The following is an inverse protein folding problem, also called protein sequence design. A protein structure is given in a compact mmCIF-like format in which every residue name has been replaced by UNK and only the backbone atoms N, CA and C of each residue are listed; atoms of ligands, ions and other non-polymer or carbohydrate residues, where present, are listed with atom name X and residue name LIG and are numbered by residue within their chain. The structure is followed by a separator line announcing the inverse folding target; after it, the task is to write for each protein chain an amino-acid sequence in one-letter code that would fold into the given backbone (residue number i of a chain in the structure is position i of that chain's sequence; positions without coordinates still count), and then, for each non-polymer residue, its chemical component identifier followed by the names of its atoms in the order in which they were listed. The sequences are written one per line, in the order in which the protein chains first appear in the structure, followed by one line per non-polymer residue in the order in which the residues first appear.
data_IF_632908261905
#
_entry.id   IF_632908261905
#
_cell.length_a   1.000
_cell.length_b   1.000
_cell.length_c   1.000
_cell.angle_alpha   90.00
_cell.angle_beta   90.00
_cell.angle_gamma   90.00
#
_symmetry.space_group_name_H-M   'P 1'
#
loop_
_entity.id
_entity.type
_entity.pdbx_description
1 polymer ?
#
# COMPACT_ATOMS: atom_id res chain seq x y z
N UNK A 1 -63.35 3.29 -18.12
CA UNK A 1 -63.14 1.73 -18.94
C UNK A 1 -61.58 2.10 -19.17
N UNK A 2 -61.37 0.72 -18.73
CA UNK A 2 -59.53 -0.02 -18.37
C UNK A 2 -59.10 0.12 -19.38
N UNK A 3 -57.58 0.27 -19.55
CA UNK A 3 -56.70 -0.44 -19.82
C UNK A 3 -55.29 0.23 -20.41
N UNK A 4 -54.01 0.19 -19.18
CA UNK A 4 -53.54 -0.98 -18.54
C UNK A 4 -52.63 -1.90 -19.49
N UNK A 5 -51.54 -0.84 -19.63
CA UNK A 5 -50.24 -1.27 -20.29
C UNK A 5 -48.77 -1.48 -19.37
N UNK A 6 -48.82 -2.80 -19.23
CA UNK A 6 -47.48 -3.01 -18.16
C UNK A 6 -46.39 -3.49 -18.87
N UNK A 7 -45.80 -1.92 -18.84
CA UNK A 7 -44.18 -1.81 -18.97
C UNK A 7 -44.02 -2.34 -17.67
N UNK A 8 -43.55 -3.90 -18.19
CA UNK A 8 -42.95 -4.81 -17.23
C UNK A 8 -41.16 -4.30 -18.38
N UNK A 9 -40.83 -3.51 -17.18
CA UNK A 9 -39.36 -3.58 -17.55
C UNK A 9 -38.59 -4.75 -16.68
N UNK A 10 -38.48 -5.91 -17.94
CA UNK A 10 -37.73 -7.33 -17.95
C UNK A 10 -36.40 -6.33 -17.38
N UNK A 11 -35.98 -6.74 -16.03
CA UNK A 11 -34.73 -6.46 -15.83
C UNK A 11 -33.60 -7.51 -16.23
N UNK A 12 -33.67 -7.08 -17.41
CA UNK A 12 -32.21 -8.03 -18.31
C UNK A 12 -31.31 -8.26 -17.12
N UNK A 13 -31.87 -10.00 -16.63
CA UNK A 13 -30.21 -10.21 -15.94
C UNK A 13 -28.56 -10.23 -16.31
N UNK A 14 -28.58 -9.14 -15.48
CA UNK A 14 -27.71 -8.43 -15.79
C UNK A 14 -26.36 -9.14 -15.04
N UNK A 15 -25.17 -10.24 -16.26
CA UNK A 15 -24.51 -11.15 -15.66
C UNK A 15 -23.50 -10.94 -14.70
N UNK A 16 -23.80 -11.66 -13.08
CA UNK A 16 -22.60 -10.94 -11.95
C UNK A 16 -21.60 -11.16 -12.31
N UNK A 17 -20.74 -9.50 -12.42
CA UNK A 17 -19.86 -9.98 -12.91
C UNK A 17 -18.94 -8.72 -11.54
N UNK A 18 -17.67 -9.33 -11.65
CA UNK A 18 -16.76 -8.69 -10.41
C UNK A 18 -15.55 -8.32 -10.67
N UNK A 19 -15.18 -7.18 -10.77
CA UNK A 19 -14.05 -6.50 -10.83
C UNK A 19 -13.68 -6.06 -10.04
N UNK A 20 -11.84 -5.00 -10.41
CA UNK A 20 -11.39 -4.26 -9.49
C UNK A 20 -10.80 -3.45 -10.98
N UNK A 21 -10.63 -1.89 -10.69
CA UNK A 21 -9.84 -0.95 -10.90
C UNK A 21 -9.27 -0.04 -10.52
N UNK A 22 -7.63 -0.08 -10.80
CA UNK A 22 -6.77 0.69 -9.84
C UNK A 22 -6.19 1.73 -10.32
N UNK A 23 -5.87 2.75 -10.14
CA UNK A 23 -4.85 3.94 -10.51
C UNK A 23 -3.99 4.48 -9.27
N UNK A 24 -3.23 4.32 -10.06
CA UNK A 24 -1.56 4.08 -8.83
C UNK A 24 -1.06 5.67 -9.75
N UNK A 25 -0.33 6.47 -9.23
CA UNK A 25 0.15 7.95 -9.21
C UNK A 25 -0.48 8.50 -10.40
N UNK A 26 -1.79 8.25 -10.90
CA UNK A 26 -2.70 9.10 -12.26
C UNK A 26 -2.93 8.45 -13.00
N UNK A 27 -1.99 7.09 -13.23
CA UNK A 27 -1.95 6.20 -13.85
C UNK A 27 -3.06 5.23 -14.24
N UNK A 28 -4.16 5.16 -14.90
CA UNK A 28 -4.98 3.82 -14.80
C UNK A 28 -4.65 2.24 -15.23
N UNK A 29 -4.24 1.83 -14.25
CA UNK A 29 -4.15 0.29 -14.57
C UNK A 29 -5.22 -0.63 -15.41
N UNK A 30 -4.82 -1.35 -16.37
CA UNK A 30 -6.06 -2.50 -16.91
C UNK A 30 -6.94 -3.40 -15.76
N UNK A 31 -7.92 -3.23 -15.79
CA UNK A 31 -9.09 -3.34 -14.85
C UNK A 31 -9.07 -5.31 -14.66
N UNK A 32 -8.85 -5.51 -13.54
CA UNK A 32 -8.90 -6.91 -13.41
C UNK A 32 -10.67 -7.42 -13.06
N UNK A 33 -10.99 -8.74 -13.84
CA UNK A 33 -11.96 -9.39 -13.41
C UNK A 33 -11.65 -10.31 -12.77
N UNK A 34 -12.23 -10.61 -11.55
CA UNK A 34 -12.53 -12.01 -10.98
C UNK A 34 -13.04 -12.72 -11.46
N UNK A 35 -14.14 -12.46 -11.87
CA UNK A 35 -15.28 -13.58 -12.46
C UNK A 35 -16.30 -13.04 -13.49
N UNK A 36 -17.26 -13.49 -14.06
CA UNK A 36 -17.61 -13.14 -15.48
C UNK A 36 -19.21 -14.33 -15.28
N UNK A 37 -20.50 -13.50 -14.86
CA UNK A 37 -21.69 -14.69 -14.82
C UNK A 37 -21.68 -15.50 -13.34
N UNK A 38 -22.73 -15.76 -12.87
CA UNK A 38 -23.33 -16.91 -11.62
C UNK A 38 -22.73 -18.17 -11.22
N UNK A 39 -22.21 -19.28 -12.44
CA UNK A 39 -21.67 -20.12 -12.87
C UNK A 39 -19.66 -19.98 -11.92
N UNK A 40 -19.30 -18.99 -12.52
CA UNK A 40 -18.10 -18.81 -12.34
C UNK A 40 -17.85 -18.24 -11.13
N UNK A 41 -18.67 -17.04 -10.25
CA UNK A 41 -18.68 -16.63 -8.90
C UNK A 41 -19.16 -17.99 -8.07
N UNK A 42 -19.82 -18.44 -8.24
CA UNK A 42 -19.92 -19.71 -7.61
C UNK A 42 -18.80 -20.96 -7.35
N UNK A 43 -18.53 -20.75 -8.33
CA UNK A 43 -17.21 -22.19 -8.47
C UNK A 43 -15.88 -21.77 -7.56
N UNK A 44 -15.56 -20.24 -7.39
CA UNK A 44 -15.10 -19.74 -6.63
C UNK A 44 -15.60 -19.97 -5.14
N UNK A 45 -17.03 -19.35 -4.80
CA UNK A 45 -17.10 -19.73 -3.65
C UNK A 45 -17.59 -21.46 -3.22
N UNK A 46 -17.78 -22.12 -4.02
CA UNK A 46 -17.73 -23.64 -3.49
C UNK A 46 -16.18 -24.11 -3.34
N UNK A 47 -15.47 -23.73 -4.33
CA UNK A 47 -13.62 -24.25 -4.15
C UNK A 47 -12.97 -23.44 -2.87
N UNK A 48 -13.79 -22.39 -2.73
CA UNK A 48 -12.72 -21.86 -1.69
C UNK A 48 -12.00 -20.95 -2.11
N UNK A 49 -11.37 -20.77 -3.27
CA UNK A 49 -10.08 -20.12 -4.12
C UNK A 49 -9.90 -19.07 -3.51
N UNK A 50 -10.99 -18.32 -2.98
CA UNK A 50 -11.30 -17.12 -2.69
C UNK A 50 -10.59 -16.67 -1.11
N UNK A 51 -10.58 -17.72 -0.33
CA UNK A 51 -10.27 -17.41 1.05
C UNK A 51 -8.35 -17.45 1.49
N UNK A 52 -7.41 -17.57 0.22
CA UNK A 52 -6.31 -17.89 0.23
C UNK A 52 -5.66 -16.11 -0.19
N UNK A 53 -5.19 -15.49 0.49
CA UNK A 53 -4.33 -14.23 -0.10
C UNK A 53 -4.03 -14.54 -1.39
N UNK A 54 -4.49 -13.32 -2.45
CA UNK A 54 -3.93 -13.48 -3.28
C UNK A 54 -3.33 -12.28 -4.08
N UNK A 55 -2.21 -12.00 -4.10
CA UNK A 55 -1.88 -10.92 -4.56
C UNK A 55 -2.36 -10.29 -5.89
N UNK A 56 -3.10 -9.14 -6.19
CA UNK A 56 -3.74 -8.70 -7.01
C UNK A 56 -2.74 -6.96 -7.42
N UNK A 57 -2.00 -6.63 -6.76
CA UNK A 57 -0.45 -5.62 -7.64
C UNK A 57 0.54 -5.93 -6.64
N UNK A 58 1.79 -5.99 -7.27
CA UNK A 58 3.34 -5.46 -7.38
C UNK A 58 3.84 -5.16 -7.71
N UNK A 59 4.56 -4.28 -7.45
CA UNK A 59 4.85 -3.05 -8.09
C UNK A 59 6.02 -1.99 -7.46
N UNK A 60 7.03 -1.91 -8.07
CA UNK A 60 8.37 -1.07 -7.63
C UNK A 60 8.76 0.41 -8.24
N UNK A 61 8.01 1.41 -7.41
CA UNK A 61 8.45 2.45 -8.64
C UNK A 61 9.25 3.40 -7.99
N UNK A 62 10.35 4.20 -8.75
CA UNK A 62 10.92 4.75 -8.52
C UNK A 62 9.98 6.16 -8.87
N UNK A 63 10.34 6.64 -7.85
CA UNK A 63 9.65 8.56 -7.27
C UNK A 63 10.28 9.66 -7.62
N UNK A 64 11.77 9.39 -7.03
CA UNK A 64 12.59 10.47 -6.95
C UNK A 64 14.06 10.05 -7.92
N UNK A 65 14.56 10.69 -8.77
CA UNK A 65 15.80 10.21 -9.44
C UNK A 65 16.44 11.17 -9.42
N UNK A 66 17.04 12.39 -8.97
CA UNK A 66 17.91 13.51 -9.00
C UNK A 66 18.93 13.67 -9.25
N UNK A 67 20.14 13.74 -10.30
CA UNK A 67 21.70 13.55 -10.19
C UNK A 67 22.34 14.80 -11.13
N UNK A 68 23.06 15.33 -9.96
CA UNK A 68 23.33 16.91 -10.42
C UNK A 68 25.19 17.01 -9.84
N UNK A 69 25.74 17.64 -10.66
CA UNK A 69 26.69 18.10 -10.61
C UNK A 69 27.34 19.56 -9.84
N UNK A 70 27.35 19.76 -9.18
CA UNK A 70 27.65 21.80 -8.51
C UNK A 70 28.46 21.65 -8.50
N UNK A 71 30.00 22.78 -9.16
CA UNK A 71 31.01 23.51 -9.07
C UNK A 71 30.92 24.69 -8.27
N UNK A 72 31.58 24.22 -7.29
CA UNK A 72 31.93 25.05 -5.97
C UNK A 72 33.29 26.17 -6.78
N UNK A 73 33.15 27.25 -5.86
CA UNK A 73 33.93 28.49 -6.14
C UNK A 73 35.11 28.26 -5.82
N UNK A 74 35.56 27.48 -5.07
CA UNK A 74 37.13 26.60 -4.83
C UNK A 74 37.37 25.99 -5.63
N UNK A 75 36.54 25.51 -7.16
CA UNK A 75 36.96 24.49 -8.18
C UNK A 75 36.86 23.13 -7.69
N UNK A 76 35.78 22.70 -6.71
CA UNK A 76 35.95 21.50 -6.43
C UNK A 76 34.51 21.26 -7.04
N UNK A 77 34.25 19.96 -7.95
CA UNK A 77 32.63 19.40 -7.91
C UNK A 77 32.11 18.36 -6.72
N UNK A 78 30.86 18.91 -6.31
CA UNK A 78 30.30 18.33 -5.81
C UNK A 78 29.13 17.47 -6.24
N UNK A 79 29.26 15.63 -6.70
CA UNK A 79 28.40 15.30 -7.05
C UNK A 79 26.95 14.87 -6.37
N UNK A 80 25.78 15.25 -6.31
CA UNK A 80 24.47 14.93 -5.31
C UNK A 80 23.39 13.89 -6.37
N UNK A 81 23.37 13.01 -5.63
CA UNK A 81 22.35 11.74 -6.05
C UNK A 81 21.41 11.88 -5.28
N UNK A 82 20.13 11.80 -5.29
CA UNK A 82 19.19 11.53 -4.56
C UNK A 82 18.04 10.84 -5.09
N UNK A 83 17.87 9.46 -4.91
CA UNK A 83 17.26 8.36 -5.22
C UNK A 83 15.92 7.69 -4.07
N UNK A 84 14.92 7.88 -4.66
CA UNK A 84 13.52 7.52 -3.71
C UNK A 84 12.61 6.77 -4.38
N UNK A 85 12.62 5.06 -3.64
CA UNK A 85 11.53 4.46 -4.86
C UNK A 85 10.35 3.93 -3.49
N UNK A 86 9.51 3.27 -4.06
CA UNK A 86 8.20 2.92 -3.49
C UNK A 86 8.41 1.21 -4.48
N UNK A 87 7.81 0.57 -2.56
CA UNK A 87 7.50 -1.22 -3.24
C UNK A 87 6.18 -0.68 -2.52
N UNK A 88 5.25 -1.32 -3.59
CA UNK A 88 3.58 -1.24 -2.97
C UNK A 88 3.22 -3.39 -3.67
N UNK A 89 2.57 -3.69 -2.50
CA UNK A 89 2.09 -5.25 -2.62
C UNK A 89 0.47 -5.52 -2.15
N UNK A 90 0.06 -5.52 -2.98
CA UNK A 90 -1.94 -5.35 -2.33
C UNK A 90 -2.06 -7.23 -2.31
N UNK A 91 -2.54 -7.55 -1.43
CA UNK A 91 -3.23 -8.71 -1.19
C UNK A 91 -4.45 -8.36 -0.90
N UNK A 92 -5.26 -9.76 -1.41
CA UNK A 92 -6.83 -10.05 -0.57
C UNK A 92 -7.26 -11.27 -0.62
N UNK A 93 -7.79 -11.18 0.09
CA UNK A 93 -8.79 -12.97 0.44
C UNK A 93 -10.32 -12.39 1.30
N UNK A 94 -11.12 -13.68 1.16
CA UNK A 94 -12.43 -13.29 1.20
C UNK A 94 -13.23 -14.70 1.17
N UNK A 95 -13.53 -14.98 2.58
CA UNK A 95 -14.34 -16.18 3.10
C UNK A 95 -15.45 -15.88 3.35
N UNK A 96 -16.94 -16.69 2.20
CA UNK A 96 -17.86 -16.14 2.40
C UNK A 96 -18.81 -18.12 3.05
N UNK A 97 -19.52 -17.66 3.77
CA UNK A 97 -19.99 -19.09 4.53
C UNK A 97 -21.38 -18.50 4.10
N UNK A 98 -22.45 -19.55 3.09
CA UNK A 98 -23.57 -19.09 2.77
C UNK A 98 -24.58 -20.57 4.21
N UNK A 99 -23.88 -20.81 4.78
CA UNK A 99 -24.31 -21.70 6.12
C UNK A 99 -24.56 -20.53 7.28
N UNK A 100 -23.41 -20.06 7.56
CA UNK A 100 -23.35 -19.08 8.52
C UNK A 100 -24.33 -17.69 8.44
N UNK A 101 -24.42 -17.16 7.20
CA UNK A 101 -24.81 -16.34 6.50
C UNK A 101 -24.08 -15.16 7.06
N UNK A 102 -22.64 -15.01 6.61
CA UNK A 102 -21.59 -14.18 7.05
C UNK A 102 -20.90 -14.02 6.10
N UNK A 103 -19.99 -13.00 5.87
CA UNK A 103 -18.39 -12.98 5.12
C UNK A 103 -17.73 -12.04 5.75
N UNK A 104 -16.56 -12.40 5.49
CA UNK A 104 -15.27 -11.92 6.02
C UNK A 104 -14.39 -11.54 5.12
N UNK A 105 -13.61 -10.33 4.70
CA UNK A 105 -12.65 -9.83 3.52
C UNK A 105 -11.38 -9.24 3.97
N UNK A 106 -10.89 -9.71 3.87
CA UNK A 106 -9.25 -8.97 4.50
C UNK A 106 -8.64 -8.98 3.52
N UNK A 107 -8.29 -7.18 3.09
CA UNK A 107 -7.42 -6.51 1.90
C UNK A 107 -6.36 -5.76 2.42
N UNK A 108 -4.92 -6.84 2.35
CA UNK A 108 -4.13 -5.96 2.62
C UNK A 108 -2.90 -5.45 1.43
N UNK A 109 -2.71 -4.14 2.13
CA UNK A 109 -1.83 -2.83 1.56
C UNK A 109 -0.66 -3.35 1.93
N UNK A 110 0.54 -3.68 1.49
CA UNK A 110 2.07 -3.45 2.30
C UNK A 110 2.94 -2.35 1.50
N UNK A 111 3.28 -1.64 1.78
CA UNK A 111 4.35 -0.68 1.29
C UNK A 111 5.62 0.09 2.15
N UNK A 112 6.63 -0.10 0.92
CA UNK A 112 7.69 0.11 1.99
C UNK A 112 8.48 1.34 1.10
N UNK A 113 8.74 2.26 1.46
CA UNK A 113 9.62 3.12 0.76
C UNK A 113 11.10 3.36 1.30
N UNK A 114 11.51 3.83 0.46
CA UNK A 114 13.54 4.20 0.88
C UNK A 114 13.73 4.98 -0.29
N UNK A 115 14.14 6.25 0.65
CA UNK A 115 14.90 7.25 0.20
C UNK A 115 16.44 7.65 0.31
N UNK A 116 17.41 7.66 -0.47
CA UNK A 116 18.98 7.52 -0.26
C UNK A 116 19.16 8.70 -0.82
N UNK A 117 20.37 9.52 -0.26
CA UNK A 117 20.82 10.74 -0.54
C UNK A 117 22.51 10.04 -0.48
N UNK A 118 23.00 11.00 -1.33
CA UNK A 118 24.70 11.01 -1.56
C UNK A 118 25.18 12.17 -1.53
N UNK A 119 26.24 12.72 -0.93
CA UNK A 119 26.76 13.52 -1.60
C UNK A 119 28.66 13.13 -2.06
N UNK A 120 28.90 13.38 -2.45
CA UNK A 120 30.73 13.03 -2.91
C UNK A 120 31.30 14.60 -3.41
N UNK A 121 32.26 14.19 -2.88
CA UNK A 121 33.44 15.92 -3.37
C UNK A 121 34.79 15.09 -2.75
N UNK A 122 35.61 14.63 -4.40
CA UNK A 122 36.26 14.32 -4.97
C UNK A 122 37.34 15.25 -5.25
N UNK A 123 39.00 15.15 -4.33
CA UNK A 123 39.27 15.82 -4.88
C UNK A 123 40.39 14.74 -5.45
N UNK A 124 40.68 14.65 -6.63
CA UNK A 124 41.93 13.76 -6.83
C UNK A 124 43.03 13.62 -6.55
N UNK A 125 43.48 14.95 -5.66
CA UNK A 125 44.88 14.77 -5.42
C UNK A 125 45.06 15.18 -3.79
N UNK A 126 44.13 15.26 -3.33
CA UNK A 126 44.42 15.54 -1.80
C UNK A 126 43.17 14.90 -0.76
N UNK A 127 42.09 14.88 -1.29
CA UNK A 127 41.17 14.42 0.22
C UNK A 127 39.95 13.93 -0.74
N UNK A 128 38.71 13.10 -0.42
CA UNK A 128 37.51 12.40 -0.44
C UNK A 128 36.73 12.49 1.13
N UNK A 129 35.53 13.32 0.55
CA UNK A 129 34.60 13.16 1.05
C UNK A 129 33.32 12.87 0.91
N UNK A 130 32.60 11.51 1.86
CA UNK A 130 31.38 10.92 1.05
C UNK A 130 30.34 10.76 2.03
N UNK A 131 29.37 11.58 1.81
CA UNK A 131 28.70 11.38 3.09
C UNK A 131 27.22 11.33 2.31
N UNK A 132 26.83 9.67 2.82
CA UNK A 132 25.54 9.03 2.36
C UNK A 132 24.25 8.92 3.62
N UNK A 133 23.15 9.35 3.21
CA UNK A 133 22.40 8.89 3.69
C UNK A 133 20.58 8.27 3.42
N UNK A 134 20.02 7.17 4.31
CA UNK A 134 18.92 6.51 3.56
C UNK A 134 18.43 6.42 4.84
N UNK A 135 16.95 6.76 4.47
CA UNK A 135 16.09 6.66 5.39
C UNK A 135 14.89 6.11 4.60
N UNK A 136 13.96 4.88 5.35
CA UNK A 136 13.57 3.91 5.00
C UNK A 136 12.28 3.37 5.91
N UNK A 137 11.58 3.06 5.20
CA UNK A 137 9.84 2.99 6.28
C UNK A 137 9.35 1.72 6.12
N UNK A 138 8.58 1.17 6.41
CA UNK A 138 7.66 0.29 5.55
C UNK A 138 6.32 0.49 6.44
N UNK A 139 5.12 0.33 5.59
CA UNK A 139 4.21 0.77 6.48
C UNK A 139 2.60 -0.27 5.57
N UNK A 140 1.96 -1.23 6.61
CA UNK A 140 0.96 -1.68 6.14
C UNK A 140 -0.56 -0.91 6.26
N UNK A 141 -1.75 -1.07 5.74
CA UNK A 141 -2.82 -0.83 5.82
C UNK A 141 -3.82 -2.33 5.24
N UNK A 142 -4.64 -2.44 6.52
CA UNK A 142 -5.27 -3.16 6.40
C UNK A 142 -6.89 -2.82 6.44
N UNK A 143 -8.00 -2.95 5.53
CA UNK A 143 -9.00 -3.14 5.18
C UNK A 143 -9.97 -4.18 5.52
N UNK A 144 -10.41 -4.33 6.58
CA UNK A 144 -11.45 -5.53 6.89
C UNK A 144 -12.98 -5.07 7.14
N UNK A 145 -13.37 -6.15 6.32
CA UNK A 145 -15.06 -6.06 6.04
C UNK A 145 -15.49 -6.96 6.92
N UNK A 146 -16.86 -7.05 7.05
CA UNK A 146 -17.30 -8.02 8.24
C UNK A 146 -18.82 -7.55 7.31
N UNK A 147 -19.10 -9.20 6.82
CA UNK A 147 -20.81 -8.52 6.66
C UNK A 147 -21.51 -10.39 7.50
N UNK A 148 -22.52 -9.27 7.70
CA UNK A 148 -23.84 -10.42 8.11
C UNK A 148 -24.85 -10.33 7.27
N UNK A 149 -25.42 -11.11 6.98
CA UNK A 149 -26.54 -11.40 5.98
C UNK A 149 -27.67 -12.47 6.33
N UNK A 150 -27.78 -12.72 7.62
CA UNK A 150 -29.08 -13.16 8.29
C UNK A 150 -30.57 -12.38 8.51
N UNK A 151 -30.49 -11.43 8.78
CA UNK A 151 -31.23 -10.25 9.03
C UNK A 151 -31.43 -9.38 8.30
N UNK A 152 -32.64 -8.78 7.56
CA UNK A 152 -32.35 -7.62 7.13
C UNK A 152 -33.12 -6.44 8.31
N UNK A 153 -32.16 -5.04 7.94
CA UNK A 153 -31.22 -4.66 6.81
C UNK A 153 -29.69 -5.58 7.19
N UNK A 154 -29.23 -5.62 6.06
CA UNK A 154 -28.02 -6.50 6.19
C UNK A 154 -27.07 -5.67 7.02
N UNK A 155 -25.99 -5.89 7.81
CA UNK A 155 -25.32 -5.60 8.90
C UNK A 155 -23.64 -5.53 7.89
N UNK A 156 -23.24 -4.60 8.14
CA UNK A 156 -21.86 -4.30 7.47
C UNK A 156 -21.11 -3.29 8.58
N UNK A 157 -19.75 -4.24 8.63
CA UNK A 157 -18.72 -3.24 9.18
C UNK A 157 -17.75 -3.34 8.66
N UNK A 158 -16.92 -2.28 8.29
CA UNK A 158 -15.53 -2.17 7.46
C UNK A 158 -14.67 -1.50 8.22
N UNK A 159 -13.22 -2.11 8.81
CA UNK A 159 -12.44 -1.45 9.30
C UNK A 159 -11.19 -0.95 8.39
N UNK A 160 -10.71 0.69 8.88
CA UNK A 160 -9.18 0.48 8.33
C UNK A 160 -8.00 0.77 9.53
N UNK A 161 -7.25 0.01 9.39
CA UNK A 161 -6.31 -0.19 10.20
C UNK A 161 -4.96 0.38 9.82
N UNK A 162 -4.34 1.32 10.35
CA UNK A 162 -2.56 1.09 9.83
C UNK A 162 -1.88 0.80 11.24
N UNK A 163 -1.38 -0.39 11.26
CA UNK A 163 -0.06 -0.62 12.25
C UNK A 163 0.91 0.26 12.04
N UNK A 164 1.92 0.20 13.44
CA UNK A 164 2.92 1.82 13.72
C UNK A 164 3.71 1.56 12.75
N UNK A 165 4.44 2.13 12.57
CA UNK A 165 5.58 2.21 11.27
C UNK A 165 7.16 2.82 12.45
N UNK A 166 7.89 2.10 11.61
CA UNK A 166 9.39 2.26 12.25
C UNK A 166 10.34 2.92 11.06
N UNK A 167 10.17 4.09 11.15
CA UNK A 167 10.87 4.98 10.21
C UNK A 167 12.63 5.34 10.28
N UNK A 168 13.58 4.60 9.79
CA UNK A 168 14.74 4.03 9.87
C UNK A 168 15.56 5.29 9.26
N UNK A 169 16.65 6.02 9.84
CA UNK A 169 17.24 7.39 9.53
C UNK A 169 18.70 6.58 9.60
N UNK A 170 19.73 6.21 8.58
CA UNK A 170 21.40 5.86 8.92
C UNK A 170 21.79 7.20 8.22
N UNK A 171 22.90 8.01 8.31
CA UNK A 171 23.69 8.63 7.98
C UNK A 171 25.14 8.18 8.17
N UNK A 172 26.01 7.59 6.93
CA UNK A 172 27.32 7.12 7.03
C UNK A 172 28.06 8.38 6.52
N UNK A 173 29.17 8.74 6.88
CA UNK A 173 30.17 9.73 6.52
C UNK A 173 31.67 9.18 6.04
N UNK A 174 31.95 9.10 5.34
CA UNK A 174 33.45 8.74 5.37
C UNK A 174 34.34 9.99 4.22
N UNK A 175 35.34 10.04 5.43
CA UNK A 175 36.08 11.41 4.63
C UNK A 175 37.44 10.89 5.08
N UNK A 176 38.72 10.89 3.97
CA UNK A 176 39.87 10.11 3.72
C UNK A 176 40.44 11.46 3.39
N UNK A 177 41.82 11.40 3.74
CA UNK A 177 42.61 12.61 2.91
C UNK A 177 44.11 11.70 2.50
N UNK A 178 44.25 11.63 1.28
CA UNK A 178 45.43 11.38 0.45
C UNK A 178 47.19 11.81 1.03
N UNK A 179 47.78 10.97 1.71
CA UNK A 179 48.75 11.34 1.97
C UNK A 179 48.94 11.80 3.98
N UNK A 180 47.70 11.53 4.96
CA UNK A 180 48.02 11.53 5.84
C UNK A 180 47.13 10.17 6.20
N UNK A 181 47.50 9.61 7.78
CA UNK A 181 46.25 8.77 8.30
C UNK A 181 45.15 9.40 8.80
N UNK A 182 44.35 9.99 7.59
CA UNK A 182 43.01 10.56 8.58
C UNK A 182 41.79 10.14 7.58
N UNK A 183 41.14 9.12 8.55
CA UNK A 183 40.29 8.03 7.72
C UNK A 183 39.33 8.70 9.49
N UNK A 184 38.02 9.07 9.13
CA UNK A 184 36.71 9.53 9.46
C UNK A 184 35.46 8.62 9.17
N UNK A 185 35.23 7.76 9.52
CA UNK A 185 34.01 6.90 9.21
C UNK A 185 33.05 6.94 10.43
N UNK A 186 31.90 7.77 10.04
CA UNK A 186 30.70 7.87 11.53
C UNK A 186 30.03 7.40 10.28
N UNK A 187 28.87 6.52 11.45
CA UNK A 187 27.90 5.58 11.01
C UNK A 187 26.66 6.18 12.18
N UNK A 188 25.77 6.99 11.55
CA UNK A 188 24.48 7.42 12.60
C UNK A 188 23.64 7.01 12.26
N UNK A 189 22.83 6.13 13.06
CA UNK A 189 21.36 5.62 13.58
C UNK A 189 20.42 6.27 14.44
N UNK A 190 19.61 6.37 13.54
CA UNK A 190 18.05 6.90 14.37
C UNK A 190 16.55 5.96 13.73
N UNK A 191 16.21 5.59 14.46
CA UNK A 191 14.67 5.08 14.68
C UNK A 191 13.73 6.26 15.61
N UNK A 192 12.57 6.49 14.72
CA UNK A 192 11.52 6.81 15.12
C UNK A 192 10.32 5.82 14.78
N UNK A 193 9.12 5.79 15.65
CA UNK A 193 8.18 4.87 16.10
C UNK A 193 7.43 5.47 15.71
N UNK A 194 6.35 5.44 14.50
CA UNK A 194 5.32 6.30 14.74
C UNK A 194 4.35 5.67 15.14
N UNK A 195 3.20 5.73 16.15
CA UNK A 195 2.02 4.99 16.53
C UNK A 195 0.89 4.68 15.34
N UNK A 196 0.52 3.50 15.29
CA UNK A 196 -0.35 2.84 14.60
C UNK A 196 -1.82 3.17 14.79
N UNK A 197 -2.89 3.99 14.05
CA UNK A 197 -3.92 4.40 13.82
C UNK A 197 -5.20 3.30 12.89
N UNK A 198 -6.44 3.73 13.69
CA UNK A 198 -7.64 3.16 13.22
C UNK A 198 -8.00 4.58 12.51
N UNK A 199 -9.09 4.33 11.14
CA UNK A 199 -9.60 5.56 10.64
C UNK A 199 -11.02 5.84 10.71
N UNK A 200 -11.74 6.78 11.26
CA UNK A 200 -12.92 6.46 11.26
C UNK A 200 -13.64 6.67 10.46
N UNK A 201 -14.97 5.82 9.86
CA UNK A 201 -15.81 5.47 8.43
C UNK A 201 -16.92 6.62 8.72
N UNK A 202 -17.57 6.62 8.11
CA UNK A 202 -19.82 6.55 8.36
C UNK A 202 -19.88 6.58 9.46
N UNK A 203 -21.10 7.20 10.08
CA UNK A 203 -21.79 6.82 11.39
C UNK A 203 -22.43 5.83 11.17
N UNK A 204 -22.56 5.06 10.67
CA UNK A 204 -23.52 4.55 10.24
C UNK A 204 -22.83 3.15 10.12
N UNK A 205 -21.68 2.94 9.81
CA UNK A 205 -20.33 1.78 10.12
C UNK A 205 -20.14 1.34 11.49
N UNK A 206 -19.68 2.53 12.40
CA UNK A 206 -19.40 2.62 13.55
C UNK A 206 -20.74 1.99 14.25
N UNK A 207 -22.26 2.39 14.01
CA UNK A 207 -22.95 1.81 14.51
C UNK A 207 -23.59 0.27 14.49
N UNK A 208 -23.28 -0.37 13.55
CA UNK A 208 -23.04 -1.51 13.08
C UNK A 208 -21.57 -2.17 13.55
N UNK A 209 -20.55 -1.64 13.60
CA UNK A 209 -18.97 -2.21 13.52
C UNK A 209 -19.58 -2.72 15.80
N UNK A 210 -20.25 -1.66 16.16
CA UNK A 210 -20.06 -1.39 17.63
C UNK A 210 -21.43 -2.31 18.18
N UNK A 211 -22.07 -2.67 17.22
CA UNK A 211 -23.26 -4.11 17.59
C UNK A 211 -22.29 -5.43 16.95
N UNK A 212 -21.13 -5.55 15.95
CA UNK A 212 -20.87 -6.81 15.50
C UNK A 212 -19.56 -7.18 16.18
N UNK A 213 -18.86 -6.18 16.96
CA UNK A 213 -17.35 -6.01 17.72
C UNK A 213 -18.73 -6.81 19.18
N UNK A 214 -19.48 -6.23 19.54
CA UNK A 214 -19.58 -6.72 20.78
C UNK A 214 -20.70 -8.18 21.36
N UNK A 215 -20.39 -8.54 19.97
CA UNK A 215 -21.27 -10.27 20.07
C UNK A 215 -19.73 -10.84 20.12
N UNK A 216 -18.42 -10.52 19.56
CA UNK A 216 -17.37 -11.03 19.96
C UNK A 216 -17.12 -11.21 21.53
#
# INVERSE_FOLDING_TARGET
GVAGGDDQQEDEEEEATGGMRLTLLGAHLRPYVFFVGTSELMGHVWSGTASEPTPALQANILMMDHYQFVPLLNGLIVELKLQGAISLDLSGSIQISLWNRNSHSVVQTSGAAVVQASASVDCETVARSHVHVNVAGDSHLEFITDLDFYEKPYKMCIQMTQPGLVLRHNVRKHESVEGKKHLVRTLRRRSQTLAGKSYALHRKNEEYCSVMLAQE
#
